data_IF_519786761814
#
_entry.id   IF_519786761814
#
_cell.length_a   1.000
_cell.length_b   1.000
_cell.length_c   1.000
_cell.angle_alpha   90.00
_cell.angle_beta   90.00
_cell.angle_gamma   90.00
#
_symmetry.space_group_name_H-M   'P 1'
#
loop_
_entity.id
_entity.type
_entity.pdbx_description
1 polymer ?
#
# COMPACT_ATOMS: atom_id res chain seq x y z
N UNK A 1 6.62 12.93 7.92
CA UNK A 1 6.10 12.98 6.32
C UNK A 1 4.69 13.94 6.19
N UNK A 2 4.77 15.17 5.20
CA UNK A 2 4.14 15.89 4.74
C UNK A 2 3.74 15.18 3.34
N UNK A 3 2.14 15.63 3.34
CA UNK A 3 1.65 14.82 1.85
C UNK A 3 0.29 15.40 1.61
N UNK A 4 -0.25 15.96 0.22
CA UNK A 4 -1.56 16.57 0.06
C UNK A 4 -2.95 15.68 0.54
N UNK A 5 -2.35 13.99 0.42
CA UNK A 5 -3.15 12.87 0.62
C UNK A 5 -4.33 12.80 2.00
N UNK A 6 -4.94 12.70 2.05
CA UNK A 6 -5.88 13.12 3.13
C UNK A 6 -6.15 11.52 3.84
N UNK A 7 -5.94 10.24 2.88
CA UNK A 7 -5.88 9.11 3.69
C UNK A 7 -4.32 8.54 3.81
N UNK A 8 -3.95 8.05 4.99
CA UNK A 8 -3.09 7.43 5.04
C UNK A 8 -3.10 6.64 6.21
N UNK A 9 -2.87 5.44 6.06
CA UNK A 9 -3.33 4.53 6.63
C UNK A 9 -2.35 3.43 7.04
N UNK A 10 -1.83 3.40 8.10
CA UNK A 10 -0.59 2.56 8.68
C UNK A 10 -0.63 1.00 9.10
N UNK A 11 0.59 0.59 8.25
CA UNK A 11 0.53 -0.44 8.66
C UNK A 11 1.68 -1.32 8.13
N UNK A 12 1.37 -2.62 8.15
CA UNK A 12 2.35 -3.83 7.90
C UNK A 12 2.65 -4.27 6.26
N UNK A 13 3.66 -4.52 5.85
CA UNK A 13 3.53 -5.95 4.66
C UNK A 13 3.55 -6.61 4.97
N UNK A 14 1.78 -7.29 4.43
CA UNK A 14 1.67 -8.79 4.20
C UNK A 14 2.78 -9.45 3.06
N UNK A 15 2.91 -8.92 2.00
CA UNK A 15 3.31 -9.92 0.89
C UNK A 15 3.79 -8.72 -0.23
N UNK A 16 4.86 -9.06 -0.64
CA UNK A 16 5.57 -8.04 -2.10
C UNK A 16 5.65 -9.60 -2.99
N UNK A 17 4.74 -9.18 -4.25
CA UNK A 17 5.01 -10.35 -5.47
C UNK A 17 5.34 -9.53 -6.62
N UNK A 18 6.32 -9.88 -7.02
CA UNK A 18 7.21 -8.78 -7.94
C UNK A 18 6.92 -9.67 -9.38
N UNK A 19 6.31 -8.64 -10.32
CA UNK A 19 6.19 -8.79 -11.56
C UNK A 19 6.70 -9.01 -12.68
N UNK A 20 6.87 -8.67 -13.80
CA UNK A 20 7.81 -7.97 -14.84
C UNK A 20 7.92 -6.41 -14.71
N UNK A 21 6.87 -5.88 -14.62
CA UNK A 21 7.01 -3.98 -14.93
C UNK A 21 6.55 -3.63 -13.67
N UNK A 22 5.36 -4.37 -13.12
CA UNK A 22 4.42 -4.21 -11.57
C UNK A 22 4.50 -4.96 -10.66
N UNK A 23 4.57 -4.62 -9.07
CA UNK A 23 5.21 -5.38 -8.11
C UNK A 23 3.24 -5.50 -7.23
N UNK A 24 3.05 -6.07 -6.96
CA UNK A 24 1.74 -6.13 -6.03
C UNK A 24 2.36 -6.35 -4.28
N UNK A 25 1.59 -5.49 -3.83
CA UNK A 25 2.29 -5.42 -2.80
C UNK A 25 0.56 -5.45 -1.76
N UNK A 26 0.96 -6.14 -0.47
CA UNK A 26 -0.67 -6.64 0.12
C UNK A 26 0.10 -5.69 1.79
N UNK A 27 -0.94 -4.83 2.20
CA UNK A 27 -0.94 -4.34 2.96
C UNK A 27 -1.70 -4.14 4.41
N UNK A 28 -1.24 -5.10 5.78
CA UNK A 28 -2.18 -5.51 6.39
C UNK A 28 -2.44 -4.16 7.38
N UNK A 29 -3.59 -3.60 7.54
CA UNK A 29 -3.68 -2.11 8.81
C UNK A 29 -3.89 -2.71 9.97
N UNK A 30 -3.96 -1.58 10.82
CA UNK A 30 -3.79 -1.64 12.38
C UNK A 30 -4.76 -2.40 12.63
N UNK A 31 -6.12 -2.26 12.36
CA UNK A 31 -6.99 -2.70 12.48
C UNK A 31 -7.53 -4.09 11.96
N UNK A 32 -6.92 -5.06 11.06
CA UNK A 32 -6.56 -6.11 10.76
C UNK A 32 -6.94 -6.28 9.22
N UNK A 33 -8.01 -4.97 8.34
CA UNK A 33 -8.03 -4.89 7.09
C UNK A 33 -6.64 -5.25 5.92
N UNK A 34 -7.05 -5.41 4.97
CA UNK A 34 -6.19 -5.81 4.27
C UNK A 34 -6.38 -4.52 3.30
N UNK A 35 -5.33 -3.56 2.51
CA UNK A 35 -5.17 -3.05 1.58
C UNK A 35 -3.89 -3.64 0.24
N UNK A 36 -4.34 -3.89 -0.95
CA UNK A 36 -3.79 -4.45 -1.82
C UNK A 36 -2.79 -3.18 -2.69
N UNK A 37 -1.82 -3.25 -3.06
CA UNK A 37 -1.54 -1.64 -4.07
C UNK A 37 -0.51 -2.28 -4.94
N UNK A 38 -0.80 -1.79 -6.21
CA UNK A 38 0.18 -2.00 -7.42
C UNK A 38 1.25 -0.93 -7.36
N UNK A 39 2.12 -0.87 -7.99
CA UNK A 39 3.35 -0.02 -7.87
C UNK A 39 4.38 -0.60 -8.90
N UNK A 40 5.20 0.15 -9.47
CA UNK A 40 6.08 -0.28 -10.42
C UNK A 40 7.32 -1.31 -9.37
N UNK A 41 7.84 -2.29 -10.07
CA UNK A 41 9.04 -2.56 -9.39
C UNK A 41 9.89 -1.99 -9.02
N UNK A 42 10.32 -0.95 -9.93
CA UNK A 42 11.24 0.36 -9.42
C UNK A 42 10.80 0.74 -8.14
N UNK A 43 10.01 1.50 -8.00
CA UNK A 43 9.41 1.89 -6.76
C UNK A 43 9.31 1.18 -5.77
N UNK A 44 9.06 -0.78 -6.30
CA UNK A 44 9.32 -1.24 -4.62
C UNK A 44 10.45 -1.71 -4.12
N UNK A 45 11.52 -1.52 -5.18
CA UNK A 45 13.09 -1.42 -4.57
C UNK A 45 13.64 -0.61 -3.89
N UNK A 46 13.38 0.58 -4.81
CA UNK A 46 13.63 1.68 -3.83
C UNK A 46 12.86 1.53 -2.67
N UNK A 47 12.23 1.48 -1.97
CA UNK A 47 11.54 1.36 -1.14
C UNK A 47 11.90 0.17 -0.21
N UNK A 48 12.27 -0.62 -0.56
CA UNK A 48 13.21 -1.51 0.53
C UNK A 48 12.26 -2.26 0.91
N UNK A 49 10.84 -2.75 -0.26
CA UNK A 49 9.89 -3.09 0.45
C UNK A 49 10.12 -4.60 0.48
N UNK A 50 9.60 -5.09 1.86
CA UNK A 50 9.86 -6.48 2.43
C UNK A 50 8.86 -7.16 3.45
N UNK A 51 8.58 -8.19 3.48
CA UNK A 51 7.22 -8.93 4.30
C UNK A 51 7.48 -8.11 6.05
N UNK A 52 6.78 -7.41 6.50
CA UNK A 52 6.62 -7.10 8.14
C UNK A 52 7.16 -5.69 8.24
N UNK A 53 7.82 -4.91 6.80
CA UNK A 53 7.75 -3.98 7.02
C UNK A 53 6.97 -3.04 7.40
N UNK A 54 7.58 -1.42 8.03
CA UNK A 54 5.93 -0.48 8.48
C UNK A 54 6.14 0.21 7.40
N UNK A 55 4.58 0.43 6.98
CA UNK A 55 4.45 1.53 5.82
C UNK A 55 3.36 2.18 5.98
N UNK A 56 3.20 3.28 5.07
CA UNK A 56 1.87 3.63 5.48
C UNK A 56 1.11 3.60 3.82
N UNK A 57 -0.37 2.84 3.64
CA UNK A 57 -0.94 3.39 2.61
C UNK A 57 -1.16 4.41 2.06
N UNK A 58 -1.34 5.49 1.38
CA UNK A 58 -1.36 6.65 1.20
C UNK A 58 -2.80 6.61 -0.58
N UNK A 59 -3.61 6.79 -0.02
CA UNK A 59 -5.01 7.13 -0.70
C UNK A 59 -5.52 8.19 -0.90
N UNK A 60 -5.29 8.93 -2.19
CA UNK A 60 -5.83 10.11 -2.39
C UNK A 60 -7.43 10.12 -3.13
N UNK A 61 -7.86 11.20 -2.22
CA UNK A 61 -9.96 10.76 -1.28
C UNK A 61 -10.12 10.70 -2.99
N UNK A 62 -10.16 11.65 -3.87
CA UNK A 62 -11.14 11.15 -5.20
C UNK A 62 -10.99 9.58 -6.12
N UNK A 63 -9.83 9.18 -5.07
CA UNK A 63 -9.68 7.67 -5.93
C UNK A 63 -10.33 6.31 -4.58
N UNK A 64 -10.83 6.64 -3.49
CA UNK A 64 -11.70 6.14 -2.60
C UNK A 64 -13.41 5.97 -3.06
N UNK A 65 -13.72 4.53 -3.40
CA UNK A 65 -14.86 4.33 -3.83
C UNK A 65 -15.74 3.50 -2.42
N UNK A 66 -17.18 3.94 -3.02
CA UNK A 66 -18.27 4.04 -1.82
C UNK A 66 -18.82 2.69 -2.33
N UNK A 67 -19.36 1.74 -1.06
CA UNK A 67 -19.85 0.91 -1.37
C UNK A 67 -20.78 0.19 -0.04
N UNK A 68 -22.12 -0.30 -0.45
CA UNK A 68 -22.93 -0.48 0.71
C UNK A 68 -23.96 -1.28 0.40
N UNK A 69 -24.39 -2.33 1.49
CA UNK A 69 -25.13 -3.54 1.03
C UNK A 69 -26.68 -3.02 0.93
#
# INVERSE_FOLDING_TARGET
MKISARNMLKGKVKSVKPGVVNTEVVVTLSGGDIITSVITKESAERLALAEGKDVHAVIKASNVMIAVE
#
